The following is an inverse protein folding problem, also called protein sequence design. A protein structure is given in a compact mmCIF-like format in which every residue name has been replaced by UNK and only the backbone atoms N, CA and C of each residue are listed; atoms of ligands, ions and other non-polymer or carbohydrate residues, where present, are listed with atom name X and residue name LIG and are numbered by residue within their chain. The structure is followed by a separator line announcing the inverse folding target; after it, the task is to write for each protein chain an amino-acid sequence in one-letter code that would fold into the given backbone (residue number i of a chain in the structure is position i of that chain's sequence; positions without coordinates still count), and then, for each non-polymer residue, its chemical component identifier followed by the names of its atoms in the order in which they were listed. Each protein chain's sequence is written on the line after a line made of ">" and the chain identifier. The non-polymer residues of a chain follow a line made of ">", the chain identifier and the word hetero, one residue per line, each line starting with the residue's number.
data_IF_460430395057
#
_entry.id   IF_460430395057
#
_cell.length_a   1.000
_cell.length_b   1.000
_cell.length_c   1.000
_cell.angle_alpha   90.00
_cell.angle_beta   90.00
_cell.angle_gamma   90.00
#
_symmetry.space_group_name_H-M   'P 1'
#
loop_
_entity.id
_entity.type
_entity.pdbx_description
1 polymer ?
#
# COMPACT_ATOMS: atom_id res chain seq x y z
N UNK A 1 11.68 90.57 -65.09
CA UNK A 1 12.66 90.81 -63.98
C UNK A 1 11.99 89.90 -62.72
N UNK A 2 12.81 89.80 -61.84
CA UNK A 2 12.66 88.63 -60.50
C UNK A 2 11.84 87.72 -60.06
N UNK A 3 12.73 86.66 -60.19
CA UNK A 3 12.26 85.39 -59.22
C UNK A 3 11.81 85.66 -57.91
N UNK A 4 11.01 84.21 -57.67
CA UNK A 4 11.20 83.36 -56.25
C UNK A 4 10.61 82.17 -56.36
N UNK A 5 11.22 81.52 -55.83
CA UNK A 5 11.56 80.70 -54.97
C UNK A 5 10.25 79.63 -54.51
N UNK A 6 10.38 78.48 -54.75
CA UNK A 6 9.26 77.50 -54.47
C UNK A 6 10.12 76.33 -54.13
N UNK A 7 9.79 76.24 -52.53
CA UNK A 7 10.43 75.30 -51.41
C UNK A 7 10.27 73.63 -52.23
N UNK A 8 10.85 72.61 -52.18
CA UNK A 8 10.62 71.53 -52.40
C UNK A 8 10.33 70.73 -50.86
N UNK A 9 9.13 70.32 -50.89
CA UNK A 9 8.80 69.88 -49.49
C UNK A 9 9.14 68.09 -49.44
N UNK A 10 10.20 67.27 -49.51
CA UNK A 10 10.20 65.94 -49.13
C UNK A 10 9.15 65.41 -48.14
N UNK A 11 7.86 65.13 -48.89
CA UNK A 11 7.62 63.94 -47.82
C UNK A 11 7.86 62.63 -47.58
N UNK A 12 8.06 62.02 -46.64
CA UNK A 12 8.86 60.81 -46.80
C UNK A 12 7.62 59.98 -46.04
N UNK A 13 6.95 59.48 -46.88
CA UNK A 13 5.27 58.45 -46.86
C UNK A 13 6.30 56.83 -46.20
N UNK A 14 6.47 56.86 -44.52
CA UNK A 14 6.73 56.33 -43.68
C UNK A 14 5.43 55.11 -43.98
N UNK A 15 5.89 53.79 -44.56
CA UNK A 15 4.65 52.79 -44.29
C UNK A 15 5.25 51.91 -43.43
N UNK A 16 3.80 51.97 -42.43
CA UNK A 16 3.80 51.15 -41.14
C UNK A 16 2.85 49.92 -41.78
N UNK A 17 3.99 48.97 -41.87
CA UNK A 17 3.43 47.69 -42.41
C UNK A 17 2.55 47.98 -40.88
N UNK A 18 1.47 47.70 -40.79
CA UNK A 18 0.32 46.88 -39.95
C UNK A 18 0.68 45.16 -40.18
N UNK A 19 1.47 44.79 -39.24
CA UNK A 19 1.57 43.72 -38.83
C UNK A 19 0.16 43.02 -38.06
N UNK A 20 -0.70 42.43 -38.65
CA UNK A 20 -2.16 42.09 -37.65
C UNK A 20 -1.62 41.22 -36.57
N UNK A 21 -2.18 41.75 -35.09
CA UNK A 21 -1.60 41.35 -34.10
C UNK A 21 -2.87 40.41 -33.76
N UNK A 22 -2.93 39.36 -34.55
CA UNK A 22 -3.96 38.43 -34.67
C UNK A 22 -3.05 37.23 -34.43
N UNK A 23 -1.87 37.18 -34.87
CA UNK A 23 -0.90 35.88 -34.89
C UNK A 23 -0.11 35.71 -33.40
N UNK A 24 -0.40 35.93 -32.19
CA UNK A 24 -0.07 35.64 -30.77
C UNK A 24 -1.03 34.96 -30.11
N UNK A 25 -2.41 34.35 -30.84
CA UNK A 25 -3.14 33.17 -29.79
C UNK A 25 -2.93 31.61 -30.12
N UNK A 26 -1.88 31.55 -29.80
CA UNK A 26 -1.59 29.96 -29.88
C UNK A 26 -0.26 29.27 -29.13
N UNK A 27 -0.43 29.92 -27.73
CA UNK A 27 0.14 28.96 -27.11
C UNK A 27 -0.85 28.43 -26.39
N UNK A 28 -0.83 26.85 -27.28
CA UNK A 28 -1.47 25.90 -26.50
C UNK A 28 -1.34 25.53 -25.02
N UNK A 29 -1.68 26.36 -24.24
CA UNK A 29 -1.92 25.43 -22.47
C UNK A 29 -1.31 24.37 -22.55
N UNK A 30 -0.66 23.62 -21.36
CA UNK A 30 -0.59 22.76 -21.03
C UNK A 30 -1.45 22.11 -20.56
N UNK A 31 -2.66 21.13 -20.57
CA UNK A 31 -3.63 20.56 -20.52
C UNK A 31 -3.32 19.77 -18.99
N UNK A 32 -2.25 19.20 -18.73
CA UNK A 32 -1.90 18.56 -17.07
C UNK A 32 -0.81 19.05 -16.40
N UNK A 33 -0.80 19.27 -15.03
CA UNK A 33 0.65 19.37 -14.26
C UNK A 33 1.85 18.35 -14.83
N UNK A 34 1.49 17.54 -14.62
CA UNK A 34 2.79 16.10 -14.98
C UNK A 34 1.99 15.14 -15.99
N UNK A 35 2.73 14.86 -16.94
CA UNK A 35 2.75 14.05 -18.15
C UNK A 35 3.93 12.67 -18.32
N UNK A 36 3.20 11.71 -17.37
CA UNK A 36 4.10 10.17 -17.61
C UNK A 36 4.02 10.11 -19.23
N UNK A 37 5.04 10.14 -19.72
CA UNK A 37 5.22 9.77 -21.44
C UNK A 37 5.96 8.19 -21.56
N UNK A 38 5.31 7.69 -22.34
CA UNK A 38 5.59 6.33 -23.78
C UNK A 38 6.01 5.03 -22.57
N UNK A 39 5.53 5.42 -20.84
CA UNK A 39 5.94 3.81 -20.50
C UNK A 39 4.81 2.50 -20.76
N UNK A 40 5.60 1.59 -20.03
CA UNK A 40 4.34 0.41 -20.15
C UNK A 40 3.66 0.74 -19.13
N UNK A 41 2.21 1.14 -19.26
CA UNK A 41 1.62 1.45 -18.14
C UNK A 41 1.10 -0.16 -17.77
N UNK A 42 0.75 0.02 -16.58
CA UNK A 42 0.17 -1.74 -16.07
C UNK A 42 -0.80 -1.69 -15.08
N UNK A 43 -1.74 -2.01 -14.91
CA UNK A 43 -3.18 -1.90 -14.35
C UNK A 43 -3.48 -3.29 -14.39
N UNK A 44 -3.47 -3.79 -12.91
CA UNK A 44 -4.44 -5.61 -13.05
C UNK A 44 -6.07 -4.68 -12.92
N UNK A 45 -6.64 -4.04 -12.43
CA UNK A 45 -8.13 -3.69 -12.52
C UNK A 45 -8.59 -3.48 -13.39
N UNK A 46 -7.72 -2.80 -14.55
CA UNK A 46 -8.06 -2.74 -15.82
C UNK A 46 -8.29 -3.02 -16.88
N UNK A 47 -7.10 -4.51 -16.55
CA UNK A 47 -6.17 -5.38 -17.18
C UNK A 47 -5.55 -4.51 -18.45
N UNK A 48 -5.26 -3.45 -18.38
CA UNK A 48 -4.20 -2.56 -18.80
C UNK A 48 -2.69 -3.27 -18.68
N UNK A 49 -1.91 -3.37 -20.24
CA UNK A 49 -0.88 -3.73 -20.37
C UNK A 49 -0.20 -3.33 -21.50
N UNK A 50 -0.06 -2.03 -21.75
CA UNK A 50 0.46 -1.26 -22.99
C UNK A 50 1.02 0.07 -22.49
N UNK A 51 1.56 0.48 -23.79
CA UNK A 51 2.46 1.82 -23.84
C UNK A 51 1.55 2.76 -23.37
N UNK A 52 1.62 3.44 -22.16
CA UNK A 52 0.26 5.23 -22.42
C UNK A 52 1.28 5.97 -22.27
N UNK A 53 0.21 7.16 -22.14
CA UNK A 53 0.65 8.33 -21.26
C UNK A 53 -0.51 8.85 -20.32
N UNK A 54 0.10 8.95 -19.43
CA UNK A 54 -0.83 9.73 -18.09
C UNK A 54 -0.58 10.66 -17.46
N UNK A 55 -1.79 11.64 -17.73
CA UNK A 55 -1.50 12.89 -17.53
C UNK A 55 -2.50 13.47 -16.29
N UNK A 56 -1.75 13.95 -15.45
CA UNK A 56 -1.75 14.25 -13.59
C UNK A 56 -2.19 15.94 -13.98
N UNK A 57 -3.26 15.56 -12.97
CA UNK A 57 -3.98 17.16 -12.43
C UNK A 57 -4.15 17.36 -11.34
N UNK A 58 -3.36 18.20 -10.75
CA UNK A 58 -3.62 18.18 -8.85
C UNK A 58 -3.18 17.30 -8.49
N UNK A 59 -3.90 16.83 -7.59
CA UNK A 59 -3.44 15.21 -6.94
C UNK A 59 -4.12 13.69 -7.37
N UNK A 60 -4.93 13.89 -8.88
CA UNK A 60 -5.69 12.87 -9.66
C UNK A 60 -5.31 12.64 -10.63
N UNK A 61 -5.21 11.29 -11.08
CA UNK A 61 -4.80 11.01 -12.74
C UNK A 61 -5.98 11.65 -12.96
N UNK A 62 -5.86 12.33 -14.06
CA UNK A 62 -6.73 12.93 -14.79
C UNK A 62 -7.08 12.71 -16.34
N UNK A 63 -5.97 11.96 -16.83
CA UNK A 63 -6.18 10.94 -18.24
C UNK A 63 -5.49 10.21 -18.00
N UNK A 64 -5.37 8.88 -19.00
CA UNK A 64 -4.60 8.25 -19.60
C UNK A 64 -5.12 7.56 -21.16
N UNK A 65 -4.23 7.89 -22.34
CA UNK A 65 -4.28 7.67 -23.39
C UNK A 65 -3.00 7.05 -24.02
N UNK A 66 -3.30 6.75 -25.23
CA UNK A 66 -2.78 5.97 -26.31
C UNK A 66 -1.82 7.37 -27.14
N UNK A 67 -2.57 8.07 -26.84
CA UNK A 67 -1.69 9.60 -27.83
C UNK A 67 -0.98 10.15 -26.99
N UNK A 68 0.03 11.44 -27.27
CA UNK A 68 0.24 12.12 -26.63
C UNK A 68 -0.13 12.94 -26.12
N UNK A 69 0.26 13.33 -24.32
CA UNK A 69 -0.34 14.61 -23.75
C UNK A 69 0.42 15.39 -23.45
N UNK A 70 -0.20 16.65 -23.31
CA UNK A 70 0.73 18.01 -23.11
C UNK A 70 0.36 18.56 -21.47
N UNK A 71 1.68 18.39 -20.49
CA UNK A 71 1.93 18.50 -19.94
C UNK A 71 3.08 19.73 -19.18
N UNK A 72 2.44 20.49 -18.40
CA UNK A 72 3.77 21.56 -17.63
C UNK A 72 5.10 21.23 -17.67
N UNK A 73 5.12 19.78 -17.20
CA UNK A 73 6.34 18.54 -17.17
C UNK A 73 6.20 17.49 -17.60
N UNK A 74 7.14 17.44 -18.70
CA UNK A 74 6.85 15.51 -19.02
C UNK A 74 8.04 14.60 -18.17
N UNK A 75 7.50 13.39 -17.97
CA UNK A 75 8.63 12.63 -17.62
C UNK A 75 8.58 11.60 -18.72
N UNK A 76 9.86 11.33 -19.00
CA UNK A 76 10.08 10.48 -20.41
C UNK A 76 9.92 8.38 -19.49
N UNK A 77 9.36 7.83 -19.52
CA UNK A 77 9.29 6.66 -19.13
C UNK A 77 9.40 5.74 -19.99
N UNK A 78 9.89 6.09 -20.95
CA UNK A 78 10.67 4.85 -22.31
C UNK A 78 11.30 3.80 -21.50
N UNK A 79 11.18 2.84 -21.75
CA UNK A 79 11.73 1.39 -21.34
C UNK A 79 11.55 0.78 -19.67
N UNK A 80 10.65 1.97 -19.13
CA UNK A 80 9.89 1.88 -17.63
C UNK A 80 8.60 1.24 -17.88
N UNK A 81 8.36 0.80 -16.44
CA UNK A 81 6.92 0.59 -16.27
C UNK A 81 6.01 1.85 -15.52
N UNK A 82 4.79 1.95 -15.58
CA UNK A 82 4.42 2.59 -14.94
C UNK A 82 2.93 2.20 -14.65
N UNK A 83 3.08 2.22 -13.03
CA UNK A 83 2.36 1.33 -12.04
C UNK A 83 1.41 1.91 -11.31
N UNK A 84 0.19 1.80 -10.41
CA UNK A 84 0.15 2.25 -9.07
C UNK A 84 0.87 2.04 -8.38
N UNK A 85 0.97 3.28 -7.32
CA UNK A 85 1.98 3.08 -6.28
C UNK A 85 1.80 1.71 -5.29
N UNK A 86 2.39 1.37 -4.44
CA UNK A 86 2.61 -0.13 -3.79
C UNK A 86 1.85 0.25 -2.65
N UNK A 87 0.88 -0.62 -2.52
CA UNK A 87 0.63 -0.62 -1.03
C UNK A 87 1.17 -1.54 -0.22
N UNK A 88 1.90 -1.29 1.59
CA UNK A 88 2.49 -2.02 2.19
C UNK A 88 1.74 -2.26 3.21
N UNK A 89 0.89 -3.30 3.22
CA UNK A 89 0.00 -3.74 4.54
C UNK A 89 0.37 -4.07 5.95
N UNK A 90 1.72 -4.20 5.79
CA UNK A 90 2.48 -4.81 6.87
C UNK A 90 4.01 -3.96 7.18
N UNK A 91 3.69 -2.66 7.84
CA UNK A 91 4.50 -1.78 8.49
C UNK A 91 4.81 -1.12 9.82
N UNK A 92 5.62 -1.80 10.25
CA UNK A 92 5.65 -1.48 11.60
C UNK A 92 7.09 0.09 11.75
N UNK A 93 7.74 0.29 10.71
CA UNK A 93 8.19 1.69 10.90
C UNK A 93 8.03 2.65 9.99
N UNK A 94 7.03 3.66 11.27
CA UNK A 94 5.97 4.92 11.30
C UNK A 94 6.31 5.67 11.78
N UNK A 95 8.18 6.43 10.73
CA UNK A 95 8.62 7.38 10.90
C UNK A 95 8.92 8.36 9.50
N UNK A 96 9.63 9.22 9.73
CA UNK A 96 9.95 10.12 8.87
C UNK A 96 11.09 9.56 7.66
N UNK A 97 11.71 8.87 8.89
CA UNK A 97 12.95 8.02 8.31
C UNK A 97 12.52 6.86 6.99
N UNK A 98 11.77 6.29 7.90
CA UNK A 98 10.96 4.83 7.24
C UNK A 98 10.31 4.99 5.66
N UNK A 99 9.55 6.21 6.33
CA UNK A 99 8.70 7.08 4.52
C UNK A 99 9.57 7.25 3.50
N UNK A 100 10.56 7.76 3.71
CA UNK A 100 11.55 8.07 2.63
C UNK A 100 11.73 6.82 1.75
N UNK A 101 12.68 5.99 2.76
CA UNK A 101 13.12 4.48 2.51
C UNK A 101 12.07 3.88 1.76
N UNK A 102 10.89 3.75 1.99
CA UNK A 102 9.36 3.17 1.40
C UNK A 102 9.18 3.92 -0.01
N UNK A 103 9.45 5.41 0.18
CA UNK A 103 8.79 6.23 -1.12
C UNK A 103 9.86 5.68 -1.99
N UNK A 104 11.25 5.70 -1.63
CA UNK A 104 12.17 5.02 -2.89
C UNK A 104 11.94 3.47 -3.37
N UNK A 105 11.63 2.55 -2.59
CA UNK A 105 11.13 1.12 -3.10
C UNK A 105 9.43 1.21 -4.13
N UNK A 106 9.05 2.63 -4.84
CA UNK A 106 7.84 2.66 -4.59
C UNK A 106 6.57 2.43 -4.21
N UNK A 107 6.70 2.76 -2.76
CA UNK A 107 5.32 2.35 -1.71
C UNK A 107 5.13 3.71 -1.61
N UNK A 108 3.92 3.60 -2.15
CA UNK A 108 2.92 4.89 -1.90
C UNK A 108 2.04 5.12 -0.79
N UNK A 109 2.03 3.99 0.04
CA UNK A 109 0.74 4.00 0.94
C UNK A 109 1.87 2.50 1.90
N UNK A 110 1.98 2.99 3.27
CA UNK A 110 2.35 2.20 4.19
C UNK A 110 1.31 2.41 5.64
N UNK A 111 0.78 1.20 5.86
CA UNK A 111 -0.41 0.92 6.61
C UNK A 111 0.53 -0.21 7.69
N UNK A 112 0.34 0.30 9.62
CA UNK A 112 0.55 -0.48 10.43
C UNK A 112 -1.04 -1.29 10.54
N UNK A 113 -0.88 -2.48 10.43
CA UNK A 113 -2.32 -3.31 10.32
C UNK A 113 -2.17 -4.34 11.18
N UNK A 114 -1.14 -5.23 11.76
CA UNK A 114 -0.81 -6.43 12.56
C UNK A 114 -0.95 -5.96 13.77
N UNK A 115 0.21 -5.00 14.85
CA UNK A 115 0.47 -4.27 15.81
C UNK A 115 -1.14 -3.70 16.26
N UNK A 116 -0.87 -2.28 15.64
CA UNK A 116 -2.19 -1.80 15.59
C UNK A 116 -2.10 -0.79 16.56
N UNK A 117 -2.39 0.66 16.49
CA UNK A 117 -1.99 1.83 17.40
C UNK A 117 -3.04 2.08 18.38
N UNK A 118 -2.46 2.40 19.25
CA UNK A 118 -3.62 3.04 20.42
C UNK A 118 -2.68 4.33 21.20
N UNK A 119 -3.17 5.77 21.47
CA UNK A 119 -4.82 5.91 20.89
C UNK A 119 -4.64 6.06 19.26
N UNK A 120 -5.76 6.27 18.60
CA UNK A 120 -6.00 6.13 17.11
C UNK A 120 -5.82 7.32 16.77
N UNK A 121 -6.41 8.40 17.24
CA UNK A 121 -6.78 10.21 16.66
C UNK A 121 -5.36 10.73 17.11
N UNK A 122 -4.80 10.36 18.44
CA UNK A 122 -3.71 10.57 18.33
C UNK A 122 -2.42 10.18 17.59
N UNK A 123 -2.76 8.97 16.81
CA UNK A 123 -1.56 8.81 16.05
C UNK A 123 -1.40 8.79 14.80
N UNK A 124 -3.07 9.70 14.24
CA UNK A 124 -3.47 10.09 13.05
C UNK A 124 -2.40 11.37 12.91
N UNK A 125 -2.75 12.35 14.06
CA UNK A 125 -3.04 14.27 14.56
C UNK A 125 -1.41 14.31 14.18
N UNK A 126 -0.83 12.86 14.57
CA UNK A 126 1.06 12.96 14.74
C UNK A 126 1.59 13.30 13.16
N UNK A 127 0.93 12.38 12.24
CA UNK A 127 1.80 12.43 10.72
C UNK A 127 0.62 12.94 9.79
N UNK A 128 -0.95 13.55 9.96
CA UNK A 128 -1.24 14.31 9.29
C UNK A 128 -0.95 15.97 8.86
N UNK A 129 -0.99 16.02 7.34
CA UNK A 129 -0.14 16.93 6.99
C UNK A 129 1.78 16.99 6.92
N UNK A 130 2.09 15.93 7.89
CA UNK A 130 3.59 15.67 7.84
C UNK A 130 4.15 14.62 7.16
N UNK A 131 3.09 13.38 7.20
CA UNK A 131 3.66 12.30 6.28
C UNK A 131 4.18 12.72 4.90
N UNK A 132 5.52 11.74 4.66
CA UNK A 132 5.61 11.88 3.16
C UNK A 132 4.62 11.01 2.32
N UNK A 133 4.12 10.01 3.08
CA UNK A 133 3.35 8.57 1.93
C UNK A 133 1.98 8.77 2.66
N UNK A 134 0.96 8.16 1.87
CA UNK A 134 -0.22 7.86 2.63
C UNK A 134 0.08 6.87 4.21
N UNK A 135 -1.18 6.99 4.62
CA UNK A 135 -1.05 5.89 5.97
C UNK A 135 -1.96 5.74 6.37
N UNK A 136 -1.60 4.60 7.14
CA UNK A 136 -3.38 4.43 7.96
C UNK A 136 -2.78 3.11 8.96
N UNK A 137 -3.48 2.61 9.96
CA UNK A 137 -3.33 1.86 11.04
C UNK A 137 -5.07 1.13 11.33
N UNK A 138 -4.59 -0.06 12.04
CA UNK A 138 -5.55 -1.13 12.42
C UNK A 138 -5.78 -0.22 14.52
N UNK A 139 -6.83 -0.51 14.97
CA UNK A 139 -6.68 -0.23 16.22
C UNK A 139 -6.13 -1.64 16.79
N UNK A 140 -5.01 -1.19 17.72
CA UNK A 140 -4.00 -2.58 18.53
C UNK A 140 -4.99 -3.49 19.22
N UNK A 141 -5.57 -4.66 19.73
CA UNK A 141 -5.49 -5.36 20.77
C UNK A 141 -4.05 -5.25 21.86
N UNK A 142 -3.01 -5.10 21.12
CA UNK A 142 -2.02 -5.17 21.98
C UNK A 142 -1.93 -3.91 22.56
N UNK A 143 -1.48 -2.56 21.88
CA UNK A 143 -1.24 -1.44 22.41
C UNK A 143 -2.55 -1.48 23.45
N UNK A 144 -3.93 -1.68 23.76
CA UNK A 144 -5.07 -1.42 24.16
C UNK A 144 -4.85 -2.28 25.40
N UNK A 145 -4.50 -3.52 25.58
CA UNK A 145 -4.56 -4.55 26.60
C UNK A 145 -2.89 -3.88 27.30
N UNK A 146 -1.84 -3.22 26.97
CA UNK A 146 -0.46 -2.84 27.46
C UNK A 146 -0.81 -1.26 28.26
N UNK A 147 -2.57 -0.70 27.90
CA UNK A 147 -2.32 0.54 28.19
C UNK A 147 -3.85 -0.05 29.63
N UNK A 148 -4.37 -0.57 29.08
CA UNK A 148 -4.88 -0.80 30.76
C UNK A 148 -4.60 -1.64 31.66
N UNK A 149 -4.36 -2.77 31.39
CA UNK A 149 -3.27 -4.02 31.94
C UNK A 149 -1.83 -3.00 32.81
N UNK A 150 -1.57 -2.14 32.52
CA UNK A 150 -0.27 -1.12 32.78
C UNK A 150 1.02 -1.65 32.57
N UNK A 151 0.89 -2.29 31.24
CA UNK A 151 2.16 -3.29 30.94
C UNK A 151 3.23 -2.28 30.59
N UNK A 152 4.70 -2.43 30.76
CA UNK A 152 5.55 -1.50 30.84
C UNK A 152 6.21 -1.51 29.11
N UNK A 153 5.74 -2.17 28.34
CA UNK A 153 6.20 -2.47 27.20
C UNK A 153 5.82 -1.14 26.28
N UNK A 154 6.35 -0.52 25.45
CA UNK A 154 6.41 0.36 24.29
C UNK A 154 6.00 0.11 23.03
N UNK A 155 6.28 -0.93 22.20
CA UNK A 155 5.91 -1.46 20.88
C UNK A 155 4.77 -3.10 21.40
N UNK A 156 5.83 -3.89 21.85
CA UNK A 156 5.24 -5.34 22.19
C UNK A 156 5.30 -4.85 24.05
N UNK A 157 4.28 -6.22 24.81
CA UNK A 157 4.41 -5.89 25.86
C UNK A 157 5.69 -6.66 26.45
N UNK A 158 5.68 -6.69 27.88
CA UNK A 158 6.84 -7.23 28.58
C UNK A 158 6.90 -7.86 29.66
N UNK A 159 5.51 -7.63 30.22
CA UNK A 159 5.13 -8.18 31.76
C UNK A 159 3.85 -8.19 32.13
N UNK A 160 2.80 -6.89 32.35
CA UNK A 160 1.28 -7.34 32.65
C UNK A 160 0.74 -8.07 32.10
N UNK A 161 0.74 -7.69 30.29
CA UNK A 161 -0.26 -8.44 28.90
C UNK A 161 0.44 -9.25 28.84
N UNK A 162 1.61 -9.96 29.16
CA UNK A 162 2.20 -11.32 28.83
C UNK A 162 1.79 -12.24 30.14
N UNK A 163 2.16 -11.86 31.58
CA UNK A 163 2.19 -12.40 32.75
C UNK A 163 0.73 -13.20 33.54
N UNK A 164 -0.47 -12.30 33.07
CA UNK A 164 -1.16 -12.09 33.85
C UNK A 164 -3.06 -12.15 32.42
N UNK A 165 -3.48 -12.98 33.27
CA UNK A 165 -4.99 -12.85 32.40
C UNK A 165 -5.46 -11.40 32.31
N UNK A 166 -6.27 -10.85 31.64
CA UNK A 166 -6.78 -9.84 31.76
C UNK A 166 -8.34 -10.32 33.00
N UNK A 167 -8.46 -9.29 33.93
CA UNK A 167 -9.41 -9.49 34.98
C UNK A 167 -11.15 -8.94 34.08
N UNK A 168 -12.45 -9.66 34.13
CA UNK A 168 -12.97 -9.49 33.37
C UNK A 168 -13.56 -7.42 33.17
N UNK A 169 -13.21 -6.74 34.17
CA UNK A 169 -13.26 -5.21 33.69
C UNK A 169 -12.14 -4.61 33.13
N UNK A 170 -11.04 -5.26 32.95
CA UNK A 170 -9.74 -4.89 32.08
C UNK A 170 -10.35 -5.87 30.56
N UNK A 171 -10.92 -6.69 30.57
CA UNK A 171 -11.45 -7.01 29.12
C UNK A 171 -12.34 -6.40 28.67
N UNK A 172 -13.52 -5.33 29.66
CA UNK A 172 -14.43 -4.77 28.84
C UNK A 172 -13.83 -3.34 28.54
N UNK A 173 -13.01 -2.26 29.19
CA UNK A 173 -11.87 -1.57 29.18
C UNK A 173 -11.27 -1.52 27.74
N UNK A 174 -10.62 -2.84 27.85
CA UNK A 174 -10.04 -3.43 26.47
C UNK A 174 -10.45 -2.91 24.97
N UNK A 175 -12.08 -3.72 25.18
CA UNK A 175 -13.12 -3.61 23.92
C UNK A 175 -13.53 -1.67 23.77
N UNK A 176 -13.43 -1.37 24.76
CA UNK A 176 -14.24 -0.31 24.61
C UNK A 176 -13.16 0.65 24.18
N UNK A 177 -11.95 0.90 24.37
CA UNK A 177 -10.30 1.41 23.89
C UNK A 177 -10.45 0.68 22.63
N UNK A 178 -11.09 -0.44 21.90
CA UNK A 178 -10.87 -0.96 20.65
C UNK A 178 -12.03 -0.17 19.93
N UNK A 179 -13.35 -0.13 20.27
CA UNK A 179 -14.54 0.54 20.06
C UNK A 179 -14.14 1.98 19.28
N UNK A 180 -13.60 2.48 20.28
CA UNK A 180 -12.91 4.33 20.62
C UNK A 180 -12.27 3.92 19.18
N UNK A 181 -11.42 3.11 19.59
CA UNK A 181 -10.28 3.49 18.05
C UNK A 181 -11.06 3.07 16.45
N UNK A 182 -11.78 2.30 16.58
CA UNK A 182 -12.75 1.99 14.96
C UNK A 182 -13.08 3.31 15.22
N UNK A 183 -13.52 4.22 16.17
CA UNK A 183 -14.90 5.29 16.00
C UNK A 183 -13.75 6.65 15.35
N UNK A 184 -12.63 6.58 16.02
CA UNK A 184 -11.45 7.62 15.67
C UNK A 184 -10.86 7.06 14.09
N UNK A 185 -11.10 6.29 13.28
CA UNK A 185 -10.70 6.09 11.75
C UNK A 185 -9.74 4.77 11.68
N UNK A 186 -9.73 3.87 12.90
CA UNK A 186 -9.18 2.51 12.85
C UNK A 186 -9.53 1.53 11.51
N UNK A 187 -8.48 1.36 10.60
CA UNK A 187 -8.94 0.68 9.50
C UNK A 187 -9.22 -0.68 10.04
N UNK A 188 -9.24 -1.40 11.28
CA UNK A 188 -9.46 -2.66 11.06
C UNK A 188 -9.10 -2.79 13.31
N UNK A 189 -9.00 -4.31 12.86
CA UNK A 189 -8.32 -4.38 14.45
C UNK A 189 -7.12 -5.51 14.28
N UNK A 190 -6.23 -5.14 14.84
CA UNK A 190 -4.62 -5.32 14.87
C UNK A 190 -4.42 -6.48 16.04
N UNK A 191 -3.75 -7.88 15.30
CA UNK A 191 -3.51 -9.09 16.73
C UNK A 191 -2.59 -9.33 16.43
N UNK A 192 -1.30 -9.06 18.00
CA UNK A 192 -0.59 -10.13 18.32
C UNK A 192 -0.76 -11.35 19.01
N UNK A 193 -1.54 -12.11 18.34
CA UNK A 193 -2.04 -13.29 18.65
C UNK A 193 -0.44 -14.00 19.95
N UNK A 194 0.67 -13.81 19.41
CA UNK A 194 2.00 -14.80 19.68
C UNK A 194 2.36 -13.79 20.88
N UNK A 195 2.09 -12.63 20.69
CA UNK A 195 2.86 -11.44 21.84
C UNK A 195 2.15 -11.24 23.54
N UNK A 196 0.86 -11.84 23.23
CA UNK A 196 -0.06 -11.68 24.57
C UNK A 196 -0.36 -13.47 24.34
N UNK A 197 0.41 -14.06 25.12
CA UNK A 197 -0.40 -15.22 25.88
C UNK A 197 -1.72 -15.81 26.54
N UNK A 198 -1.98 -14.81 27.16
CA UNK A 198 -2.86 -14.61 28.52
C UNK A 198 -3.94 -14.82 27.91
N UNK A 199 -4.39 -14.04 26.62
CA UNK A 199 -5.54 -13.73 25.95
C UNK A 199 -6.69 -15.11 25.79
N UNK A 200 -7.97 -15.28 26.39
CA UNK A 200 -8.84 -16.51 25.78
C UNK A 200 -9.26 -16.60 24.89
N UNK A 201 -9.45 -17.99 24.41
CA UNK A 201 -10.35 -17.77 22.79
C UNK A 201 -11.67 -17.22 23.50
N UNK A 202 -12.64 -16.88 24.14
CA UNK A 202 -13.80 -16.24 24.09
C UNK A 202 -12.77 -14.31 23.95
N UNK A 203 -11.96 -14.21 24.99
CA UNK A 203 -11.79 -12.75 24.64
C UNK A 203 -11.27 -12.22 22.76
N UNK A 204 -10.77 -13.48 22.53
CA UNK A 204 -10.15 -13.23 21.10
C UNK A 204 -11.47 -13.21 19.91
N UNK A 205 -12.45 -14.48 20.68
CA UNK A 205 -13.51 -14.43 19.21
C UNK A 205 -14.69 -13.27 19.35
N UNK A 206 -14.81 -12.75 20.56
CA UNK A 206 -15.68 -11.57 20.68
C UNK A 206 -15.32 -10.02 19.82
N UNK A 207 -13.70 -10.23 20.17
CA UNK A 207 -13.60 -9.44 19.79
C UNK A 207 -13.25 -9.23 17.48
N UNK A 208 -13.37 -10.68 17.34
CA UNK A 208 -13.92 -11.22 16.01
C UNK A 208 -15.18 -10.58 15.26
N UNK A 209 -16.21 -11.17 16.58
CA UNK A 209 -17.77 -10.73 16.26
C UNK A 209 -17.54 -9.44 16.17
N UNK A 210 -16.68 -8.43 17.07
CA UNK A 210 -17.05 -7.47 17.28
C UNK A 210 -16.37 -6.67 15.57
N UNK A 211 -15.75 -7.40 15.20
CA UNK A 211 -14.93 -6.44 13.54
C UNK A 211 -15.93 -7.16 12.89
N UNK A 212 -16.86 -8.03 12.68
CA UNK A 212 -18.06 -8.34 11.81
C UNK A 212 -19.35 -7.43 12.29
N UNK A 213 -19.52 -7.55 13.34
CA UNK A 213 -20.14 -6.36 13.72
C UNK A 213 -19.94 -4.59 12.62
N UNK A 214 -18.88 -4.52 13.37
CA UNK A 214 -18.28 -3.03 12.53
C UNK A 214 -18.17 -3.22 11.44
N UNK A 215 -18.14 -4.60 10.52
CA UNK A 215 -17.78 -4.17 9.01
C UNK A 215 -16.16 -4.37 8.91
N UNK A 216 -15.24 -4.50 9.80
CA UNK A 216 -14.19 -4.22 9.39
C UNK A 216 -12.98 -5.69 9.39
N UNK A 217 -12.40 -5.47 8.67
CA UNK A 217 -11.02 -6.81 8.99
C UNK A 217 -10.27 -6.48 10.30
N UNK A 218 -9.96 -8.33 10.66
CA UNK A 218 -9.47 -8.74 11.33
C UNK A 218 -7.75 -8.98 10.92
N UNK A 219 -6.74 -8.72 11.55
CA UNK A 219 -5.18 -8.66 10.62
C UNK A 219 -4.50 -9.55 11.86
N UNK A 220 -3.62 -10.66 11.47
CA UNK A 220 -3.43 -11.63 12.64
C UNK A 220 -2.07 -12.14 12.43
N UNK A 221 -1.11 -11.67 13.36
CA UNK A 221 -0.38 -12.52 13.55
C UNK A 221 -0.74 -13.59 14.59
N UNK A 222 -0.60 -14.57 13.63
CA UNK A 222 -0.83 -16.20 14.77
C UNK A 222 0.15 -16.28 15.55
N UNK A 223 -0.61 -16.91 16.60
CA UNK A 223 0.37 -17.90 17.31
C UNK A 223 0.90 -18.62 16.95
N UNK A 224 2.32 -18.93 17.16
CA UNK A 224 2.97 -20.11 16.47
C UNK A 224 2.50 -21.22 17.02
N UNK A 225 2.65 -21.95 15.79
CA UNK A 225 2.03 -23.44 16.02
C UNK A 225 3.43 -24.01 16.67
N UNK A 226 2.69 -24.67 17.85
CA UNK A 226 3.35 -25.93 18.36
C UNK A 226 3.20 -26.93 16.92
N UNK A 227 4.31 -27.52 17.11
CA UNK A 227 5.01 -28.47 15.80
C UNK A 227 4.03 -29.67 15.44
N UNK A 228 2.59 -29.35 15.28
CA UNK A 228 1.48 -30.52 15.14
C UNK A 228 0.50 -29.47 14.77
N UNK A 229 0.55 -29.52 13.77
CA UNK A 229 -0.81 -29.56 12.90
C UNK A 229 -0.84 -29.22 11.19
N UNK A 230 -0.82 -30.05 10.67
CA UNK A 230 -1.40 -29.80 8.96
C UNK A 230 -1.93 -28.28 8.28
N UNK A 231 -1.16 -27.57 8.19
CA UNK A 231 -1.47 -26.53 7.54
C UNK A 231 -2.20 -26.85 6.09
N UNK A 232 -4.15 -26.93 6.71
CA UNK A 232 -4.90 -26.91 5.48
C UNK A 232 -4.29 -25.83 4.33
N UNK A 233 -4.07 -25.97 3.18
CA UNK A 233 -3.14 -24.84 1.77
C UNK A 233 -4.65 -25.25 1.14
N UNK A 234 -4.55 -23.93 0.55
CA UNK A 234 -5.21 -23.59 -0.60
C UNK A 234 -4.57 -24.38 -2.00
N UNK A 235 -5.06 -25.48 -2.53
CA UNK A 235 -4.92 -25.68 -3.99
C UNK A 235 -5.50 -25.22 -5.70
N UNK A 236 -5.14 -23.94 -5.78
CA UNK A 236 -5.82 -23.39 -6.77
C UNK A 236 -6.12 -24.21 -8.15
N UNK A 237 -5.33 -25.50 -8.11
CA UNK A 237 -5.34 -26.35 -9.00
C UNK A 237 -6.14 -27.42 -9.17
N UNK A 238 -6.83 -27.55 -7.64
CA UNK A 238 -7.76 -28.55 -7.54
C UNK A 238 -9.42 -27.73 -6.72
N UNK A 239 -9.11 -26.29 -6.35
CA UNK A 239 -9.92 -25.52 -6.07
C UNK A 239 -10.92 -25.70 -5.16
N UNK A 240 -10.04 -26.58 -4.14
CA UNK A 240 -10.40 -27.27 -2.61
C UNK A 240 -9.23 -26.83 -1.74
N UNK A 241 -9.56 -27.16 -0.87
CA UNK A 241 -8.54 -26.90 0.70
C UNK A 241 -7.80 -28.29 0.86
N UNK A 242 -6.78 -28.35 0.98
CA UNK A 242 -5.91 -29.66 0.99
C UNK A 242 -5.37 -29.46 2.29
N UNK A 243 -5.14 -30.81 2.58
CA UNK A 243 -4.37 -31.61 3.84
C UNK A 243 -3.04 -31.87 3.24
N UNK A 244 -1.66 -31.46 3.72
CA UNK A 244 -0.65 -31.89 2.96
C UNK A 244 0.01 -33.49 3.21
N UNK A 245 0.37 -34.29 2.50
CA UNK A 245 0.29 -35.93 2.98
C UNK A 245 1.67 -35.57 4.41
N UNK A 246 1.49 -36.55 5.13
CA UNK A 246 2.31 -36.84 6.09
C UNK A 246 4.01 -36.20 5.91
N UNK A 247 4.83 -36.08 6.23
CA UNK A 247 6.12 -36.06 5.74
C UNK A 247 6.83 -37.44 6.45
N UNK A 248 7.15 -38.36 5.01
CA UNK A 248 7.73 -39.65 4.78
C UNK A 248 8.79 -39.84 6.14
N UNK A 249 8.80 -40.60 6.90
CA UNK A 249 9.22 -41.06 8.36
C UNK A 249 10.89 -40.84 7.64
N UNK A 250 11.36 -39.93 8.42
CA UNK A 250 13.24 -39.51 8.11
C UNK A 250 13.98 -41.01 8.53
N UNK A 251 14.64 -41.68 7.24
CA UNK A 251 15.26 -42.59 7.90
C UNK A 251 16.47 -42.36 8.30
N UNK A 252 16.40 -42.66 9.83
CA UNK A 252 17.36 -42.36 10.43
C UNK A 252 18.35 -43.48 10.78
N UNK A 253 18.50 -43.85 10.06
CA UNK A 253 19.84 -45.35 9.54
C UNK A 253 19.84 -45.84 8.37
N UNK A 254 21.23 -45.09 8.05
CA UNK A 254 21.37 -46.03 6.71
C UNK A 254 22.42 -47.61 7.62
N UNK A 255 21.51 -48.24 7.10
CA UNK A 255 21.81 -49.76 7.48
C UNK A 255 20.83 -50.63 7.34
N UNK A 256 20.02 -50.82 5.87
CA UNK A 256 19.43 -51.88 5.57
C UNK A 256 19.40 -51.99 4.16
N UNK A 257 19.31 -53.20 2.76
CA UNK A 257 19.55 -53.29 1.62
C UNK A 257 17.82 -52.61 1.29
N UNK A 258 17.22 -53.16 1.83
CA UNK A 258 15.96 -52.71 1.54
C UNK A 258 15.37 -51.54 0.63
N UNK A 259 16.41 -50.89 0.21
CA UNK A 259 16.35 -49.66 -0.56
C UNK A 259 16.82 -49.81 -2.02
N UNK A 260 16.94 -50.90 -2.41
CA UNK A 260 17.18 -51.15 -3.89
C UNK A 260 16.44 -51.59 -4.64
N UNK A 261 15.08 -51.47 -4.79
CA UNK A 261 14.17 -51.85 -6.11
C UNK A 261 12.35 -50.98 -6.12
N UNK A 262 12.92 -50.10 -6.78
CA UNK A 262 12.16 -49.53 -7.68
C UNK A 262 12.18 -48.91 -8.85
N UNK A 263 13.11 -49.18 -9.94
CA UNK A 263 13.02 -48.75 -11.44
C UNK A 263 11.99 -49.07 -12.11
N UNK A 264 11.03 -48.92 -12.37
CA UNK A 264 10.23 -48.20 -13.29
C UNK A 264 10.61 -47.30 -14.40
N UNK A 265 10.92 -47.99 -15.89
CA UNK A 265 11.37 -47.13 -16.90
C UNK A 265 9.90 -46.32 -17.54
N UNK A 266 10.35 -45.01 -17.84
CA UNK A 266 9.63 -44.32 -18.87
C UNK A 266 8.72 -45.40 -20.14
N UNK A 267 7.92 -45.80 -19.91
CA UNK A 267 7.17 -45.98 -21.18
C UNK A 267 7.20 -45.15 -22.55
N UNK A 268 7.88 -45.21 -23.71
CA UNK A 268 7.29 -44.21 -24.87
C UNK A 268 6.11 -45.37 -25.39
N UNK A 269 5.43 -44.31 -26.00
CA UNK A 269 4.58 -45.23 -27.59
C UNK A 269 3.88 -43.74 -27.93
N UNK A 270 4.72 -43.59 -29.55
CA UNK A 270 3.68 -42.37 -30.34
C UNK A 270 2.61 -43.12 -30.47
N UNK A 271 1.63 -42.28 -30.88
CA UNK A 271 0.58 -41.98 -31.91
C UNK A 271 0.36 -39.77 -32.04
#
# INVERSE_FOLDING_TARGET
>A
MSFPVIAAVLTTTLTLLAIPASVLKGQNAAEFDIVLAYGRMMDPESNTDAVRYVGIRGNKIAAISARPLRGLTVIDARGLVIAPGFNDLHSHGQDDENYRYKARDGVTTALEMEVGVMPVAAWYDRREGKAHINFGATVGHIPAKMSVMKDTGTFLPRDNAINRVATPDEVRQITDLIKQGLGEGGLGIGFGINYVPTPTRAEVFDLFALAAERGVANYVHMRHAARSNRAVVWDPCRNSWQTPPAPAPRCTSCISPACASDKRPPTTAAR
#
